data_IF_254415121980
#
_entry.id   IF_254415121980
#
_cell.length_a   1.000
_cell.length_b   1.000
_cell.length_c   1.000
_cell.angle_alpha   90.00
_cell.angle_beta   90.00
_cell.angle_gamma   90.00
#
_symmetry.space_group_name_H-M   'P 1'
#
loop_
_entity.id
_entity.type
_entity.pdbx_description
1 polymer ?
#
# COMPACT_ATOMS: atom_id res chain seq x y z
N UNK A 1 -11.03 -3.52 25.86
CA UNK A 1 -10.78 -4.65 24.32
C UNK A 1 -9.04 -5.44 24.76
N UNK A 2 -8.32 -4.25 25.02
CA UNK A 2 -6.81 -4.86 24.45
C UNK A 2 -6.18 -5.71 25.99
N UNK A 3 -6.64 -5.31 27.19
CA UNK A 3 -6.37 -6.17 28.83
C UNK A 3 -7.62 -7.57 28.58
N UNK A 4 -8.44 -7.10 28.01
CA UNK A 4 -9.90 -8.52 27.28
C UNK A 4 -8.91 -9.62 26.52
N UNK A 5 -8.42 -8.97 25.27
CA UNK A 5 -7.64 -10.25 24.97
C UNK A 5 -6.38 -10.69 25.08
N UNK A 6 -5.77 -9.80 25.63
CA UNK A 6 -4.60 -10.57 26.36
C UNK A 6 -4.84 -11.50 27.42
N UNK A 7 -5.23 -11.32 28.52
CA UNK A 7 -6.35 -12.25 29.30
C UNK A 7 -7.45 -13.68 28.76
N UNK A 8 -8.06 -13.29 27.87
CA UNK A 8 -9.18 -14.27 27.44
C UNK A 8 -8.59 -14.98 25.79
N UNK A 9 -7.71 -14.46 25.10
CA UNK A 9 -7.36 -15.12 24.04
C UNK A 9 -7.98 -14.63 22.54
N UNK A 10 -9.24 -13.73 22.57
CA UNK A 10 -9.98 -13.22 22.30
C UNK A 10 -9.32 -12.12 20.74
N UNK A 11 -9.53 -12.40 19.84
CA UNK A 11 -9.47 -11.45 18.62
C UNK A 11 -10.12 -10.09 18.74
N UNK A 12 -9.41 -9.05 18.79
CA UNK A 12 -10.01 -7.36 18.29
C UNK A 12 -10.29 -7.30 16.80
N UNK A 13 -11.47 -7.46 16.57
CA UNK A 13 -11.97 -7.43 14.87
C UNK A 13 -12.81 -6.06 15.02
N UNK A 14 -11.92 -5.20 14.12
CA UNK A 14 -12.83 -4.35 13.62
C UNK A 14 -12.82 -3.57 12.33
N UNK A 15 -13.93 -2.63 11.80
CA UNK A 15 -13.43 -2.07 9.97
C UNK A 15 -13.57 -0.45 10.41
N UNK A 16 -13.09 0.08 9.22
CA UNK A 16 -13.38 1.58 8.72
C UNK A 16 -14.13 1.91 7.78
N UNK A 17 -14.23 3.39 7.38
CA UNK A 17 -14.81 3.80 6.45
C UNK A 17 -14.95 3.29 4.84
N UNK A 18 -12.98 2.35 5.32
CA UNK A 18 -12.80 1.73 3.75
C UNK A 18 -13.24 -0.01 4.04
N UNK A 19 -13.61 -0.56 2.89
CA UNK A 19 -13.65 -2.01 2.68
C UNK A 19 -12.34 -2.52 2.97
N UNK A 20 -12.29 -2.94 4.83
CA UNK A 20 -11.28 -3.45 5.04
C UNK A 20 -11.42 -3.99 6.44
N UNK A 21 -11.32 -4.76 6.77
CA UNK A 21 -11.42 -5.81 7.57
C UNK A 21 -9.98 -5.93 8.61
N UNK A 22 -9.65 -5.22 10.29
CA UNK A 22 -8.87 -5.35 10.67
C UNK A 22 -8.54 -5.86 12.07
N UNK A 23 -7.48 -7.14 12.27
CA UNK A 23 -7.62 -7.83 13.25
C UNK A 23 -6.48 -7.06 13.49
N UNK A 24 -6.47 -6.92 14.78
CA UNK A 24 -5.57 -6.46 16.43
C UNK A 24 -5.26 -7.91 16.72
N UNK A 25 -3.85 -8.07 17.27
CA UNK A 25 -3.50 -9.03 18.17
C UNK A 25 -2.17 -8.25 19.01
N UNK A 26 -1.97 -8.84 20.13
CA UNK A 26 -0.71 -8.63 20.68
C UNK A 26 0.42 -9.80 20.77
N UNK A 27 1.69 -9.31 20.06
CA UNK A 27 2.58 -9.66 19.75
C UNK A 27 3.33 -10.62 20.93
N UNK A 28 2.95 -10.01 22.27
CA UNK A 28 3.73 -10.95 23.27
C UNK A 28 3.40 -11.71 23.83
N UNK A 29 1.86 -12.08 23.72
CA UNK A 29 0.98 -13.02 24.44
C UNK A 29 0.39 -13.99 23.43
N UNK A 30 -0.15 -13.55 21.97
CA UNK A 30 -0.54 -14.02 20.75
C UNK A 30 0.22 -14.30 19.98
N UNK A 31 1.26 -13.78 19.55
CA UNK A 31 2.34 -13.71 18.89
C UNK A 31 1.80 -13.51 17.57
N UNK A 32 2.89 -12.92 16.72
CA UNK A 32 2.90 -12.97 15.02
C UNK A 32 2.12 -13.84 14.10
N UNK A 33 2.90 -14.85 14.48
CA UNK A 33 2.61 -16.10 13.41
C UNK A 33 1.06 -16.78 13.45
N UNK A 34 0.64 -16.47 14.91
CA UNK A 34 -0.96 -16.74 15.16
C UNK A 34 -1.58 -15.57 14.82
N UNK A 35 -1.40 -13.99 14.76
CA UNK A 35 -2.18 -12.95 14.41
C UNK A 35 -2.67 -13.46 13.12
N UNK A 36 -1.18 -13.31 12.31
CA UNK A 36 -1.06 -13.89 10.66
C UNK A 36 -1.83 -14.93 9.93
N UNK A 37 -1.78 -16.11 10.72
CA UNK A 37 -2.65 -17.20 10.77
C UNK A 37 -4.45 -16.86 10.45
N UNK A 38 -4.44 -16.12 11.72
CA UNK A 38 -6.65 -15.64 11.61
C UNK A 38 -6.68 -14.85 10.84
N UNK A 39 -5.87 -13.49 10.04
CA UNK A 39 -6.18 -12.74 9.07
C UNK A 39 -5.79 -13.64 7.53
N UNK A 40 -5.26 -14.87 7.73
CA UNK A 40 -5.33 -15.68 6.16
C UNK A 40 -6.64 -16.41 6.55
N UNK A 41 -7.24 -16.95 7.56
CA UNK A 41 -8.38 -17.46 7.98
C UNK A 41 -9.60 -16.47 7.03
N UNK A 42 -9.26 -15.12 8.33
CA UNK A 42 -10.39 -14.13 7.89
C UNK A 42 -10.44 -13.59 6.23
N UNK A 43 -8.69 -13.67 5.28
CA UNK A 43 -9.27 -13.56 3.98
C UNK A 43 -9.96 -14.20 2.67
N UNK A 44 -9.68 -15.85 3.62
CA UNK A 44 -9.97 -16.93 2.85
C UNK A 44 -11.65 -16.70 2.94
N UNK A 45 -12.28 -16.54 4.15
CA UNK A 45 -13.89 -16.42 4.72
C UNK A 45 -14.33 -15.13 3.87
N UNK A 46 -13.81 -14.08 3.55
CA UNK A 46 -13.84 -13.04 3.17
C UNK A 46 -13.86 -12.46 1.78
N UNK A 47 -13.06 -13.64 0.93
CA UNK A 47 -13.74 -13.57 0.04
C UNK A 47 -14.47 -14.31 -0.97
N UNK A 48 -15.98 -14.60 -0.08
CA UNK A 48 -16.87 -15.26 -0.97
C UNK A 48 -17.83 -14.33 -1.08
N UNK A 49 -18.49 -14.06 -2.55
CA UNK A 49 -18.85 -13.14 -2.72
C UNK A 49 -20.11 -12.06 -2.11
N UNK A 50 -20.55 -12.60 -0.96
CA UNK A 50 -21.28 -11.88 -0.11
C UNK A 50 -20.54 -10.81 0.80
N UNK A 51 -19.26 -11.24 0.90
CA UNK A 51 -18.62 -10.29 1.63
C UNK A 51 -17.64 -9.44 0.72
N UNK A 52 -16.97 -9.58 -0.05
CA UNK A 52 -15.79 -9.06 -0.84
C UNK A 52 -14.89 -8.21 -0.31
N UNK A 53 -14.23 -8.45 0.79
CA UNK A 53 -13.92 -7.17 1.43
C UNK A 53 -12.52 -7.05 1.14
N UNK A 54 -12.14 -5.79 0.67
CA UNK A 54 -11.37 -5.09 -0.37
C UNK A 54 -9.57 -5.38 0.87
N UNK A 55 -9.50 -6.03 1.91
CA UNK A 55 -8.40 -6.07 2.79
C UNK A 55 -8.82 -6.62 4.14
N UNK A 56 -7.91 -7.66 4.23
CA UNK A 56 -7.69 -8.08 5.73
C UNK A 56 -6.64 -7.20 6.14
N UNK A 57 -6.45 -6.72 7.44
CA UNK A 57 -5.18 -5.90 7.89
C UNK A 57 -4.88 -6.74 9.09
N UNK A 58 -3.34 -7.17 9.57
CA UNK A 58 -3.05 -7.64 10.94
C UNK A 58 -2.73 -6.34 11.09
N UNK A 59 -2.91 -6.12 12.67
CA UNK A 59 -2.60 -4.77 13.01
C UNK A 59 -2.04 -5.45 14.81
N UNK A 60 -0.69 -5.84 14.96
CA UNK A 60 -0.22 -6.57 15.81
C UNK A 60 0.34 -4.69 16.46
N UNK A 61 0.33 -5.37 18.14
CA UNK A 61 0.62 -4.39 18.74
C UNK A 61 1.57 -4.96 20.11
N UNK A 62 2.28 -4.06 20.94
CA UNK A 62 2.91 -4.30 22.31
C UNK A 62 2.06 -3.66 23.39
N UNK A 63 2.78 -4.32 24.79
CA UNK A 63 2.36 -3.65 25.83
C UNK A 63 1.34 -4.23 26.33
N UNK A 64 1.05 -4.37 27.95
CA UNK A 64 0.10 -5.06 28.54
C UNK A 64 -0.97 -4.52 29.62
N UNK A 65 -0.76 -3.03 29.44
CA UNK A 65 -2.19 -2.36 30.17
C UNK A 65 -2.40 -0.89 29.67
N UNK A 66 -3.14 -0.53 30.15
CA UNK A 66 -3.65 0.84 29.75
C UNK A 66 -2.79 1.90 29.98
N UNK A 67 -2.37 2.57 28.59
CA UNK A 67 -1.21 3.50 28.96
C UNK A 67 0.25 3.03 27.77
N UNK A 68 0.21 1.73 27.95
CA UNK A 68 1.57 1.03 26.89
C UNK A 68 1.51 0.27 25.87
N UNK A 69 0.00 0.44 25.16
CA UNK A 69 0.19 -0.29 24.15
C UNK A 69 0.62 0.45 23.12
N UNK A 70 1.31 0.21 22.23
CA UNK A 70 1.59 0.55 20.67
C UNK A 70 1.63 0.03 19.46
N UNK A 71 1.31 0.26 18.65
CA UNK A 71 1.10 -0.33 17.42
C UNK A 71 2.78 -0.68 16.56
N UNK A 72 2.98 -2.15 16.44
CA UNK A 72 3.84 -1.90 16.30
C UNK A 72 4.38 -1.76 14.41
N UNK A 73 5.55 -2.31 13.71
CA UNK A 73 5.63 -1.98 12.66
C UNK A 73 5.81 -3.06 11.59
N UNK A 74 5.09 -4.20 12.90
CA UNK A 74 4.53 -5.73 11.82
C UNK A 74 3.28 -5.41 11.13
N UNK A 75 2.29 -4.51 10.63
CA UNK A 75 1.64 -4.87 10.04
C UNK A 75 1.82 -5.47 8.39
N UNK A 76 0.56 -6.33 8.60
CA UNK A 76 0.49 -6.86 7.40
C UNK A 76 -0.75 -6.91 6.47
N UNK A 77 -0.45 -6.46 5.23
CA UNK A 77 -2.04 -6.18 4.55
C UNK A 77 -1.96 -7.46 3.49
N UNK A 78 -3.75 -8.13 3.80
CA UNK A 78 -4.06 -9.25 2.96
C UNK A 78 -4.87 -8.09 2.00
N UNK A 79 -4.53 -8.12 0.69
CA UNK A 79 -5.29 -7.86 -0.37
C UNK A 79 -6.25 -8.73 -0.84
N UNK A 80 -7.14 -8.06 -1.76
CA UNK A 80 -7.77 -8.85 -3.24
C UNK A 80 -7.17 -8.17 -4.22
N UNK A 81 -7.11 -9.76 -4.66
CA UNK A 81 -6.60 -9.42 -6.01
C UNK A 81 -8.06 -9.17 -6.89
N UNK A 82 -7.03 -8.41 -7.98
CA UNK A 82 -8.22 -8.38 -9.20
C UNK A 82 -9.00 -8.95 -9.26
N UNK A 83 -10.28 -8.94 -9.75
CA UNK A 83 -11.45 -9.78 -10.37
C UNK A 83 -10.88 -10.46 -11.62
N UNK A 84 -9.95 -10.24 -12.41
CA UNK A 84 -10.04 -10.41 -13.73
C UNK A 84 -8.50 -9.68 -14.23
N UNK A 85 -8.83 -10.11 -15.53
CA UNK A 85 -6.90 -9.86 -16.55
C UNK A 85 -7.51 -8.48 -16.16
N UNK A 86 -6.25 -7.67 -15.80
CA UNK A 86 -6.75 -6.08 -15.80
C UNK A 86 -4.90 -5.76 -17.19
N UNK A 87 -4.97 -4.50 -17.60
CA UNK A 87 -4.40 -4.28 -18.54
C UNK A 87 -2.82 -4.13 -17.69
N UNK A 88 -2.01 -4.30 -16.98
CA UNK A 88 -1.07 -4.87 -16.32
C UNK A 88 -0.87 -5.88 -16.54
N UNK A 89 -1.27 -7.10 -16.27
CA UNK A 89 -1.93 -8.52 -16.90
C UNK A 89 -1.47 -8.46 -18.34
N UNK A 90 -1.81 -7.48 -19.16
CA UNK A 90 -2.14 -7.93 -20.37
C UNK A 90 -0.93 -7.08 -21.17
N UNK A 91 -0.43 -6.45 -20.58
CA UNK A 91 1.35 -5.72 -21.18
C UNK A 91 2.20 -6.56 -20.76
N UNK A 92 2.16 -7.01 -19.08
CA UNK A 92 3.14 -8.15 -18.97
C UNK A 92 3.54 -9.33 -19.57
N UNK A 93 2.25 -10.05 -20.26
CA UNK A 93 1.83 -10.95 -21.13
C UNK A 93 2.48 -10.90 -22.43
N UNK A 94 2.24 -9.26 -23.24
CA UNK A 94 2.69 -8.86 -24.11
C UNK A 94 4.06 -9.14 -23.97
N UNK A 95 4.90 -9.31 -23.00
CA UNK A 95 6.32 -9.17 -22.95
C UNK A 95 6.99 -7.53 -22.67
N UNK A 96 6.15 -6.61 -22.41
CA UNK A 96 6.49 -4.84 -22.35
C UNK A 96 6.46 -4.83 -20.45
N UNK A 97 7.91 -4.46 -20.19
CA UNK A 97 7.87 -3.69 -18.54
C UNK A 97 6.60 -3.07 -17.79
N UNK A 98 6.21 -3.97 -16.29
CA UNK A 98 5.17 -3.26 -15.91
C UNK A 98 5.76 -2.91 -14.63
N UNK A 99 5.87 -1.62 -14.52
CA UNK A 99 7.28 -0.92 -13.08
C UNK A 99 6.22 0.01 -12.10
N UNK A 100 6.03 -0.40 -11.07
CA UNK A 100 5.18 -0.06 -10.20
C UNK A 100 6.08 1.00 -8.91
N UNK A 101 6.06 1.92 -8.80
CA UNK A 101 6.34 2.96 -7.85
C UNK A 101 5.34 2.96 -6.86
N UNK A 102 5.75 2.74 -5.23
CA UNK A 102 4.47 3.25 -4.22
C UNK A 102 3.69 1.83 -3.92
N UNK A 103 2.39 2.52 -3.53
CA UNK A 103 1.41 1.46 -3.41
C UNK A 103 0.43 0.32 -4.35
N UNK A 104 1.45 0.75 -5.47
CA UNK A 104 0.58 -0.17 -6.66
C UNK A 104 0.65 -1.45 -6.34
N UNK A 105 1.88 -2.07 -5.63
CA UNK A 105 2.07 -3.28 -5.78
C UNK A 105 0.81 -3.66 -4.66
N UNK A 106 0.84 -3.26 -3.74
CA UNK A 106 0.00 -3.76 -2.26
C UNK A 106 -1.46 -3.36 -2.79
N UNK A 107 -1.88 -2.73 -3.96
CA UNK A 107 -3.48 -2.56 -4.47
C UNK A 107 -3.57 -3.52 -5.21
N UNK A 108 -2.86 -4.09 -6.61
CA UNK A 108 -3.23 -5.41 -7.29
C UNK A 108 -2.80 -6.43 -6.91
N UNK A 109 -2.10 -6.27 -5.50
CA UNK A 109 -1.56 -7.84 -5.01
C UNK A 109 -0.28 -7.80 -6.00
N UNK A 110 0.45 -7.99 -6.29
CA UNK A 110 1.65 -8.02 -7.13
C UNK A 110 1.03 -7.96 -8.87
N UNK A 111 -0.29 -8.78 -8.96
CA UNK A 111 -0.74 -8.66 -10.27
C UNK A 111 -0.34 -8.25 -11.49
N UNK A 112 0.21 -8.79 -12.21
CA UNK A 112 0.33 -7.86 -13.86
C UNK A 112 1.81 -7.00 -13.51
N UNK A 113 2.82 -7.28 -12.47
CA UNK A 113 4.03 -6.60 -12.47
C UNK A 113 4.87 -6.85 -12.83
N UNK A 114 6.36 -6.58 -13.25
CA UNK A 114 7.65 -7.24 -14.02
C UNK A 114 8.30 -6.21 -12.72
N UNK A 115 8.08 -5.33 -12.06
CA UNK A 115 9.23 -4.76 -11.03
C UNK A 115 8.43 -4.04 -10.31
N UNK A 116 8.58 -4.15 -9.15
CA UNK A 116 7.91 -2.77 -7.78
C UNK A 116 8.70 -2.46 -6.94
N UNK A 117 8.91 -0.99 -6.60
CA UNK A 117 9.45 0.23 -6.18
C UNK A 117 8.80 0.67 -4.95
N UNK A 118 8.93 -0.02 -3.90
CA UNK A 118 8.40 0.93 -2.82
C UNK A 118 8.54 2.36 -2.43
N UNK A 119 7.87 3.34 -2.09
CA UNK A 119 8.14 4.76 -1.99
C UNK A 119 7.88 4.88 -0.08
N UNK A 120 8.65 5.74 0.14
CA UNK A 120 7.92 6.08 1.44
C UNK A 120 7.50 7.61 1.74
N UNK A 121 7.85 8.51 0.63
CA UNK A 121 6.55 9.60 0.60
C UNK A 121 6.22 10.22 -1.06
N UNK A 122 5.99 11.28 -1.45
CA UNK A 122 5.41 11.23 -2.64
C UNK A 122 6.98 11.95 -3.49
N UNK A 123 7.25 12.61 -2.49
CA UNK A 123 8.87 13.32 -3.43
C UNK A 123 9.73 11.81 -3.54
N UNK A 124 10.06 10.79 -2.51
CA UNK A 124 10.79 10.15 -3.05
C UNK A 124 9.92 8.96 -4.49
N UNK A 125 8.82 8.59 -4.25
CA UNK A 125 8.35 8.43 -5.68
C UNK A 125 8.37 9.27 -6.76
N UNK A 126 7.94 10.25 -6.96
CA UNK A 126 8.78 11.43 -7.87
C UNK A 126 10.42 11.16 -8.42
N UNK A 127 11.07 11.31 -6.95
CA UNK A 127 12.61 10.61 -7.53
C UNK A 127 12.84 9.53 -8.30
N UNK A 128 12.47 8.46 -7.72
CA UNK A 128 12.10 7.07 -8.60
C UNK A 128 11.57 7.37 -9.98
N UNK A 129 10.30 8.16 -10.39
CA UNK A 129 9.75 8.08 -11.35
C UNK A 129 10.71 8.95 -12.11
N UNK A 130 11.41 9.89 -12.01
CA UNK A 130 12.31 10.49 -12.88
C UNK A 130 13.94 9.52 -12.84
N UNK A 131 14.02 8.74 -12.17
CA UNK A 131 15.14 8.04 -12.09
C UNK A 131 14.73 6.66 -13.48
N UNK A 132 13.89 6.54 -13.28
CA UNK A 132 13.13 5.35 -14.61
C UNK A 132 13.12 6.16 -16.12
N UNK A 133 12.68 7.45 -16.35
CA UNK A 133 12.55 8.14 -17.19
C UNK A 133 14.15 8.47 -17.96
N UNK A 134 15.13 7.58 -17.45
CA UNK A 134 16.41 7.90 -17.64
C UNK A 134 16.94 6.19 -18.42
N UNK A 135 16.31 5.34 -17.65
CA UNK A 135 16.39 4.00 -18.43
C UNK A 135 15.39 3.85 -19.46
N UNK A 136 16.68 2.95 -20.58
CA UNK A 136 15.57 2.29 -21.48
C UNK A 136 14.66 1.22 -21.16
N UNK A 137 13.75 1.67 -20.76
CA UNK A 137 12.65 0.67 -20.60
C UNK A 137 11.57 0.54 -21.53
N UNK A 138 10.77 -0.40 -21.89
CA UNK A 138 9.78 -0.53 -23.32
C UNK A 138 8.60 -0.78 -22.32
N UNK A 139 7.55 0.13 -21.47
CA UNK A 139 6.08 -0.78 -20.92
C UNK A 139 5.57 0.50 -20.19
N UNK A 140 4.80 0.29 -19.21
CA UNK A 140 4.59 1.23 -18.60
C UNK A 140 4.98 1.26 -16.97
N UNK A 141 5.36 2.47 -16.59
CA UNK A 141 5.52 2.96 -15.14
C UNK A 141 4.52 3.51 -14.63
N UNK A 142 4.07 2.80 -13.08
CA UNK A 142 2.70 3.09 -13.12
C UNK A 142 2.89 3.18 -11.08
N UNK A 143 2.98 5.00 -11.40
CA UNK A 143 3.26 5.39 -10.00
C UNK A 143 1.83 6.00 -9.07
N UNK A 144 2.23 5.77 -7.36
CA UNK A 144 0.89 5.96 -6.77
C UNK A 144 2.15 6.90 -6.31
N UNK A 145 1.27 8.30 -5.69
CA UNK A 145 2.12 9.30 -4.72
C UNK A 145 0.76 9.29 -3.62
N UNK A 146 1.53 8.58 -2.38
CA UNK A 146 0.03 8.87 -1.07
C UNK A 146 0.74 9.19 -0.17
N UNK A 147 1.45 10.24 -0.21
CA UNK A 147 1.26 11.57 0.59
C UNK A 147 -0.38 12.30 1.05
N UNK A 148 -0.46 12.90 -0.44
CA UNK A 148 -1.66 13.32 -0.80
C UNK A 148 -2.98 13.10 0.06
N UNK A 149 -3.14 11.48 -0.26
CA UNK A 149 -4.16 10.78 0.42
C UNK A 149 -3.99 10.71 1.87
N UNK A 150 -2.91 10.11 1.96
CA UNK A 150 -2.82 9.27 3.69
C UNK A 150 -1.70 10.19 4.51
N UNK A 151 -1.15 11.60 4.44
CA UNK A 151 -0.78 12.57 5.27
C UNK A 151 -1.66 13.60 5.09
N UNK A 152 -1.99 14.43 3.78
CA UNK A 152 -2.97 15.46 4.19
C UNK A 152 -4.53 15.42 4.27
N UNK A 153 -4.72 14.28 2.99
CA UNK A 153 -5.93 14.16 2.91
C UNK A 153 -7.28 14.00 4.09
N UNK A 154 -6.76 12.80 4.68
CA UNK A 154 -7.64 11.75 5.69
C UNK A 154 -7.42 13.03 7.02
N UNK A 155 -5.89 13.72 6.98
CA UNK A 155 -6.47 14.69 8.53
C UNK A 155 -6.78 16.25 7.80
N UNK A 156 -7.32 16.40 6.78
CA UNK A 156 -7.61 17.48 6.40
C UNK A 156 -6.73 18.70 6.35
N UNK A 157 -5.72 18.10 6.17
CA UNK A 157 -4.70 19.53 5.95
C UNK A 157 -4.28 20.28 4.97
N UNK A 158 -5.13 21.12 4.81
CA UNK A 158 -5.45 21.55 3.24
C UNK A 158 -3.69 22.30 2.86
N UNK A 159 -3.09 22.79 3.67
CA UNK A 159 -2.03 23.74 4.04
C UNK A 159 -1.06 22.93 3.34
N UNK A 160 -0.99 21.57 3.95
CA UNK A 160 0.65 20.61 3.83
C UNK A 160 -0.31 19.97 2.46
N UNK A 161 -1.53 19.74 1.94
CA UNK A 161 -1.38 19.55 0.53
C UNK A 161 -1.52 20.73 -0.53
N UNK A 162 -1.87 21.76 -0.62
CA UNK A 162 -0.91 22.47 -0.97
C UNK A 162 0.54 22.40 -1.63
N UNK A 163 1.06 22.26 -0.22
CA UNK A 163 2.53 22.69 -0.67
C UNK A 163 3.26 21.29 -1.00
N UNK A 164 2.74 20.09 -0.42
CA UNK A 164 2.71 19.00 -1.80
C UNK A 164 2.42 18.92 -2.97
N UNK A 165 1.41 19.58 -3.57
CA UNK A 165 0.95 19.92 -5.02
C UNK A 165 2.19 20.90 -5.49
N UNK A 166 2.50 21.71 -4.96
CA UNK A 166 4.00 22.74 -5.41
C UNK A 166 5.18 22.17 -5.38
N UNK A 167 5.25 21.05 -4.78
CA UNK A 167 6.31 20.41 -5.12
C UNK A 167 6.34 19.12 -5.69
N UNK A 168 5.10 18.74 -6.47
CA UNK A 168 4.94 18.04 -7.26
C UNK A 168 5.28 18.48 -8.23
N UNK A 169 4.38 19.70 -8.68
CA UNK A 169 4.68 20.47 -9.52
C UNK A 169 5.96 20.62 -10.18
N UNK A 170 7.40 21.13 -9.21
CA UNK A 170 7.93 21.34 -9.44
C UNK A 170 9.05 20.27 -9.68
N UNK A 171 8.13 19.13 -9.26
CA UNK A 171 9.11 17.70 -9.50
C UNK A 171 8.92 16.95 -11.11
N UNK A 172 7.52 17.39 -11.37
CA UNK A 172 6.96 17.09 -13.12
C UNK A 172 7.74 18.03 -14.11
N UNK A 173 7.85 19.32 -13.45
CA UNK A 173 8.87 20.28 -14.47
C UNK A 173 10.15 19.50 -15.03
N UNK A 174 10.63 19.09 -13.82
CA UNK A 174 11.95 17.86 -13.84
C UNK A 174 11.89 16.78 -14.95
N UNK A 175 10.73 16.53 -14.55
CA UNK A 175 10.03 14.86 -14.97
C UNK A 175 10.40 15.05 -16.59
N UNK A 176 9.65 15.99 -16.87
CA UNK A 176 8.95 16.58 -17.93
C UNK A 176 10.51 16.85 -19.27
N UNK A 177 11.21 17.55 -18.64
CA UNK A 177 12.44 18.03 -19.36
C UNK A 177 13.43 16.92 -19.84
N UNK A 178 13.41 15.86 -18.46
CA UNK A 178 14.01 14.47 -19.11
C UNK A 178 13.16 13.99 -20.18
N UNK A 179 11.86 13.50 -20.22
CA UNK A 179 11.35 12.95 -20.93
C UNK A 179 11.12 13.32 -22.54
N UNK A 180 11.34 14.89 -22.96
CA UNK A 180 11.67 15.84 -24.05
C UNK A 180 13.15 15.34 -24.23
N UNK A 181 14.23 15.07 -23.26
CA UNK A 181 15.67 14.94 -23.81
C UNK A 181 15.63 13.25 -24.26
N UNK A 182 14.71 12.56 -23.64
CA UNK A 182 15.11 10.86 -24.20
C UNK A 182 14.41 11.16 -25.62
N UNK A 183 13.23 11.75 -25.95
CA UNK A 183 12.62 11.83 -27.41
C UNK A 183 13.33 12.58 -28.16
N UNK A 184 14.33 13.55 -27.81
CA UNK A 184 15.48 13.86 -29.00
C UNK A 184 16.35 13.20 -29.33
N UNK A 185 16.57 11.92 -28.74
CA UNK A 185 17.82 11.41 -29.13
C UNK A 185 17.99 9.86 -29.85
N UNK A 186 15.96 10.10 -30.40
CA UNK A 186 15.95 8.92 -31.82
C UNK A 186 15.96 9.69 -33.30
#
# INVERSE_FOLDING_TARGET
>A
LAEEEIREGHLIVYTSADSVLQICGNEETMGLDNLYHYCEIARELTLRDEWKVGRVIARPYTGMKKGEFRRTSNRHDYALKPYGRTALNALKDAGYDVVSIGKIYDIFDGEGLTQSNHSNSSVHGMEQTIQYAKTDFNGLCFVNLVDFDMVYGHRNNRKGYAEAATTFDRQLGTFMERIRQGAGAL
#
